data_IF_153253005220
#
_entry.id   IF_153253005220
#
_cell.length_a   1.000
_cell.length_b   1.000
_cell.length_c   1.000
_cell.angle_alpha   90.00
_cell.angle_beta   90.00
_cell.angle_gamma   90.00
#
_symmetry.space_group_name_H-M   'P 1'
#
loop_
_entity.id
_entity.type
_entity.pdbx_description
1 polymer ?
#
# COMPACT_ATOMS: atom_id res chain seq x y z
N UNK A 1 44.48 -5.33 -4.71
CA UNK A 1 45.51 -4.58 -5.77
C UNK A 1 44.38 -4.21 -7.27
N UNK A 2 44.31 -5.21 -7.66
CA UNK A 2 43.11 -5.45 -8.74
C UNK A 2 42.09 -4.35 -8.82
N UNK A 3 41.06 -4.76 -8.21
CA UNK A 3 40.04 -4.24 -8.10
C UNK A 3 40.16 -2.60 -7.72
N UNK A 4 40.96 -2.39 -6.78
CA UNK A 4 41.21 -0.92 -6.52
C UNK A 4 41.22 0.11 -7.84
N UNK A 5 42.48 -0.45 -8.93
CA UNK A 5 42.64 -0.19 -10.05
C UNK A 5 41.66 0.13 -11.05
N UNK A 6 41.12 -0.73 -10.92
CA UNK A 6 39.61 -1.34 -11.75
C UNK A 6 38.61 0.61 -11.10
N UNK A 7 38.19 0.23 -10.41
CA UNK A 7 37.55 1.06 -9.55
C UNK A 7 38.36 2.49 -9.81
N UNK A 8 39.25 2.53 -9.83
CA UNK A 8 39.56 3.85 -10.07
C UNK A 8 39.96 4.46 -11.36
N UNK A 9 39.81 3.38 -12.17
CA UNK A 9 40.01 3.35 -13.95
C UNK A 9 38.85 3.82 -14.67
N UNK A 10 37.40 2.94 -13.34
CA UNK A 10 35.75 3.42 -13.86
C UNK A 10 35.15 4.91 -13.21
N UNK A 11 35.93 5.35 -11.81
CA UNK A 11 35.67 6.70 -11.58
C UNK A 11 36.45 7.35 -12.46
N UNK A 12 37.39 7.61 -12.84
CA UNK A 12 37.66 8.99 -14.21
C UNK A 12 37.00 8.69 -15.44
N UNK A 13 36.38 7.58 -15.52
CA UNK A 13 35.82 7.57 -16.63
C UNK A 13 34.20 7.71 -16.89
N UNK A 14 33.92 7.58 -15.60
CA UNK A 14 32.46 7.84 -15.01
C UNK A 14 32.14 9.51 -15.15
N UNK A 15 30.52 9.68 -15.94
CA UNK A 15 30.28 11.07 -15.98
C UNK A 15 29.23 11.29 -14.87
N UNK A 16 30.58 11.85 -14.29
CA UNK A 16 29.46 12.02 -12.65
C UNK A 16 28.61 13.10 -13.02
N UNK A 17 28.02 13.74 -12.74
CA UNK A 17 27.27 14.78 -12.45
C UNK A 17 26.78 15.06 -10.83
N UNK A 18 27.13 16.38 -10.31
CA UNK A 18 26.56 16.75 -9.22
C UNK A 18 25.03 16.97 -8.90
N UNK A 19 24.17 16.19 -8.36
CA UNK A 19 22.79 16.31 -7.76
C UNK A 19 22.68 17.14 -7.06
N UNK A 20 22.99 18.19 -6.29
CA UNK A 20 23.30 19.02 -5.37
C UNK A 20 23.97 20.16 -6.06
N UNK A 21 22.72 21.49 -6.46
CA UNK A 21 23.46 23.01 -6.88
C UNK A 21 24.47 23.46 -6.08
N UNK A 22 25.48 24.00 -6.22
CA UNK A 22 26.65 24.54 -5.49
C UNK A 22 25.74 26.31 -4.58
N UNK A 23 25.92 25.54 -3.71
CA UNK A 23 25.43 26.74 -2.52
C UNK A 23 24.13 26.44 -1.74
N UNK A 24 23.05 26.15 -1.81
CA UNK A 24 22.04 26.18 -1.68
C UNK A 24 21.70 25.16 -0.54
N UNK A 25 22.98 24.42 0.09
CA UNK A 25 22.60 23.50 1.17
C UNK A 25 23.41 24.20 2.57
N UNK A 26 23.27 25.90 1.94
CA UNK A 26 24.50 26.28 3.07
C UNK A 26 23.43 26.72 4.98
N UNK A 27 22.17 26.53 4.51
CA UNK A 27 20.73 27.20 5.35
C UNK A 27 20.77 25.39 5.93
N UNK A 28 21.25 24.42 5.52
CA UNK A 28 21.16 22.86 6.03
C UNK A 28 22.27 22.59 6.77
N UNK A 29 23.61 22.88 6.07
CA UNK A 29 25.22 22.15 6.60
C UNK A 29 25.66 23.50 6.37
N UNK A 30 26.46 24.29 7.22
CA UNK A 30 27.21 25.04 7.31
C UNK A 30 28.71 24.64 6.76
N UNK A 31 29.01 23.28 6.57
CA UNK A 31 30.11 22.97 5.30
C UNK A 31 29.70 22.48 4.01
N UNK A 32 30.20 23.34 3.36
CA UNK A 32 29.71 22.70 1.72
C UNK A 32 30.09 21.55 1.86
N UNK A 33 29.17 20.54 0.96
CA UNK A 33 29.24 19.24 0.67
C UNK A 33 30.25 19.17 -0.43
N UNK A 34 30.58 17.75 -0.40
CA UNK A 34 32.15 17.47 -1.17
C UNK A 34 31.20 17.33 -3.01
N UNK A 35 32.30 17.45 -3.60
CA UNK A 35 31.48 16.57 -4.71
C UNK A 35 31.39 15.16 -4.97
N UNK A 36 30.48 14.98 -5.56
CA UNK A 36 30.25 13.38 -5.67
C UNK A 36 31.33 12.63 -5.84
N UNK A 37 32.23 13.45 -7.05
CA UNK A 37 33.39 12.94 -7.81
C UNK A 37 34.72 12.58 -6.73
N UNK A 38 34.76 13.42 -6.00
CA UNK A 38 35.87 13.79 -4.59
C UNK A 38 35.43 12.76 -3.60
N UNK A 39 34.07 12.67 -3.14
CA UNK A 39 33.75 11.41 -2.16
C UNK A 39 33.85 10.78 -2.60
N UNK A 40 33.55 10.01 -3.59
CA UNK A 40 33.80 8.12 -4.51
C UNK A 40 35.02 8.12 -4.26
N UNK A 41 35.91 9.46 -4.68
CA UNK A 41 37.34 9.17 -5.30
C UNK A 41 38.04 8.75 -3.94
N UNK A 42 37.64 9.76 -2.54
CA UNK A 42 38.90 9.54 -1.74
C UNK A 42 38.14 8.56 -0.51
N UNK A 43 36.90 7.80 -0.53
CA UNK A 43 36.56 6.78 -0.41
C UNK A 43 36.91 5.33 -0.64
N UNK A 44 37.27 5.12 -1.73
CA UNK A 44 38.27 4.47 -2.67
C UNK A 44 39.57 4.19 -2.36
N UNK A 45 40.24 6.05 -2.21
CA UNK A 45 41.50 6.20 -2.02
C UNK A 45 41.91 7.26 -0.81
N UNK A 46 41.80 6.73 0.27
CA UNK A 46 41.59 7.74 1.70
C UNK A 46 42.96 8.17 1.80
N UNK A 47 43.12 9.29 2.09
CA UNK A 47 44.66 9.98 2.47
C UNK A 47 45.04 9.50 3.69
N UNK A 48 46.75 8.87 4.12
CA UNK A 48 47.16 8.35 5.05
C UNK A 48 47.34 9.21 6.69
N UNK A 49 46.70 10.31 5.99
CA UNK A 49 46.57 11.34 7.39
C UNK A 49 45.34 11.36 8.17
N UNK A 50 43.91 10.68 7.28
CA UNK A 50 42.96 10.93 7.99
C UNK A 50 42.59 9.79 8.86
N UNK A 51 42.00 10.47 9.95
CA UNK A 51 41.41 9.27 10.92
C UNK A 51 40.41 7.84 10.53
N UNK A 52 40.85 6.88 11.14
CA UNK A 52 40.39 5.63 10.68
C UNK A 52 38.94 5.61 11.35
N UNK A 53 38.99 6.04 12.43
CA UNK A 53 37.77 6.21 13.31
C UNK A 53 36.63 6.76 12.44
N UNK A 54 36.82 8.57 11.74
CA UNK A 54 35.69 8.95 11.10
C UNK A 54 35.61 8.22 9.72
N UNK A 55 36.11 7.35 9.09
CA UNK A 55 35.96 6.03 8.15
C UNK A 55 35.17 5.36 8.50
N UNK A 56 35.15 4.78 9.60
CA UNK A 56 34.74 3.71 10.29
C UNK A 56 33.11 4.05 11.02
N UNK A 57 33.05 5.35 11.57
CA UNK A 57 32.21 5.78 12.24
C UNK A 57 31.00 6.30 11.05
N UNK A 58 31.34 6.22 9.72
CA UNK A 58 30.77 7.53 8.80
C UNK A 58 30.74 8.88 8.97
N UNK A 59 31.35 9.37 9.99
CA UNK A 59 31.20 10.49 10.31
C UNK A 59 32.47 11.42 9.11
N UNK A 60 33.16 10.91 8.15
CA UNK A 60 33.81 11.76 7.15
C UNK A 60 33.10 12.43 6.45
N UNK A 61 33.24 13.58 6.15
CA UNK A 61 32.58 14.33 4.94
C UNK A 61 32.04 13.75 3.97
N UNK A 62 33.28 13.08 3.45
CA UNK A 62 32.87 12.02 2.41
C UNK A 62 31.45 10.87 2.24
N UNK A 63 31.38 10.85 3.34
CA UNK A 63 30.47 9.83 3.48
C UNK A 63 29.10 10.23 3.51
N UNK A 64 29.12 12.20 4.45
CA UNK A 64 28.00 13.13 4.23
C UNK A 64 27.26 12.99 3.31
N UNK A 65 28.41 13.08 1.98
CA UNK A 65 27.89 13.86 1.12
C UNK A 65 26.84 12.47 0.34
N UNK A 66 27.40 10.92 0.46
CA UNK A 66 26.64 9.91 0.05
C UNK A 66 26.05 9.81 0.90
N UNK A 67 25.42 9.95 2.13
CA UNK A 67 24.33 9.52 3.22
C UNK A 67 22.97 10.85 2.73
N UNK A 68 23.73 12.03 2.11
CA UNK A 68 22.96 12.74 2.00
C UNK A 68 22.73 12.81 0.21
N UNK A 69 23.23 12.26 -0.58
CA UNK A 69 23.20 11.63 -2.01
C UNK A 69 21.39 10.24 -1.92
N UNK A 70 21.70 9.79 -1.18
CA UNK A 70 20.58 8.46 -1.28
C UNK A 70 19.77 9.06 0.13
N UNK A 71 19.79 9.88 0.57
CA UNK A 71 18.28 10.60 1.53
C UNK A 71 17.42 11.28 0.80
N UNK A 72 18.07 12.16 -0.22
CA UNK A 72 17.72 12.88 -1.53
C UNK A 72 16.75 11.93 -2.44
N UNK A 73 17.60 10.78 -2.95
CA UNK A 73 16.71 10.07 -3.74
C UNK A 73 16.02 9.00 -3.18
N UNK A 74 15.25 8.96 -2.12
CA UNK A 74 14.63 7.97 -1.48
C UNK A 74 13.60 9.21 -1.32
N UNK A 75 14.13 10.25 -1.17
CA UNK A 75 12.83 11.70 -0.60
C UNK A 75 12.32 12.06 -2.35
N UNK A 76 12.63 11.94 -3.00
CA UNK A 76 11.99 12.28 -4.70
C UNK A 76 11.34 10.93 -4.79
N UNK A 77 12.05 9.95 -4.34
CA UNK A 77 11.55 8.96 -4.98
C UNK A 77 9.84 8.99 -4.78
N UNK A 78 9.83 8.75 -3.16
CA UNK A 78 8.81 9.22 -1.89
C UNK A 78 7.83 10.21 -2.40
N UNK A 79 8.62 11.63 -2.84
CA UNK A 79 7.45 12.58 -3.11
C UNK A 79 6.66 12.11 -4.57
N UNK A 80 7.54 11.81 -5.81
CA UNK A 80 6.87 11.35 -6.91
C UNK A 80 6.27 10.18 -6.72
N UNK A 81 5.97 8.88 -5.82
CA UNK A 81 5.34 8.07 -5.66
C UNK A 81 4.08 8.82 -5.36
N UNK A 82 4.31 9.92 -3.79
CA UNK A 82 2.80 10.49 -3.71
C UNK A 82 2.09 11.42 -4.58
N UNK A 83 2.74 12.40 -6.02
CA UNK A 83 2.15 12.91 -6.30
C UNK A 83 1.57 11.88 -7.70
N UNK A 84 2.27 10.59 -7.81
CA UNK A 84 1.48 10.29 -8.96
C UNK A 84 0.20 9.24 -8.25
N UNK A 85 0.31 8.65 -6.90
CA UNK A 85 -1.04 8.45 -6.71
C UNK A 85 -2.07 9.78 -6.16
N UNK A 86 -1.09 10.83 -5.58
CA UNK A 86 -2.67 11.91 -5.57
C UNK A 86 -3.26 12.71 -7.16
N UNK A 87 -2.96 12.02 -8.67
CA UNK A 87 -3.71 12.09 -9.48
C UNK A 87 -4.63 11.00 -9.44
N UNK A 88 -4.39 9.83 -9.44
CA UNK A 88 -5.62 8.91 -9.13
C UNK A 88 -6.91 8.89 -7.97
N UNK A 89 -7.75 8.52 -8.86
CA UNK A 89 -9.02 8.71 -7.82
C UNK A 89 -9.39 7.16 -7.51
N UNK A 90 -10.35 7.63 -6.16
CA UNK A 90 -10.71 6.09 -5.17
C UNK A 90 -12.12 6.82 -4.79
N UNK A 91 -12.93 5.53 -5.03
CA UNK A 91 -14.64 6.00 -4.05
C UNK A 91 -14.26 6.39 -2.97
N UNK A 92 -15.16 7.18 -2.62
CA UNK A 92 -15.45 7.85 -1.32
C UNK A 92 -16.20 6.34 -0.55
N UNK A 93 -15.59 5.98 0.52
CA UNK A 93 -16.45 4.89 1.47
C UNK A 93 -16.29 5.72 2.63
N UNK A 94 -17.14 6.28 2.47
CA UNK A 94 -17.86 7.15 3.99
C UNK A 94 -19.27 6.55 4.79
N UNK A 95 -19.16 6.40 5.96
CA UNK A 95 -19.99 5.90 6.67
C UNK A 95 -20.84 7.01 6.74
N UNK A 96 -22.24 7.13 6.64
CA UNK A 96 -23.44 8.50 6.75
C UNK A 96 -22.86 9.07 8.31
N UNK A 97 -23.03 10.40 8.51
CA UNK A 97 -23.13 11.16 9.66
C UNK A 97 -24.63 11.37 9.90
N UNK A 98 -24.98 11.29 11.55
CA UNK A 98 -24.91 10.10 12.41
C UNK A 98 -24.68 9.12 11.92
N UNK A 99 -23.98 7.99 12.51
CA UNK A 99 -23.54 6.59 12.12
C UNK A 99 -24.55 6.54 12.47
N UNK A 100 -25.47 5.43 11.16
CA UNK A 100 -26.68 4.46 11.46
C UNK A 100 -26.56 3.63 12.68
N UNK A 101 -27.70 3.19 13.52
CA UNK A 101 -27.16 2.12 14.38
C UNK A 101 -27.27 0.32 13.80
N UNK A 102 -27.82 0.43 12.31
CA UNK A 102 -27.59 -1.03 11.89
C UNK A 102 -27.24 -0.75 10.90
N UNK A 103 -25.57 0.31 11.10
CA UNK A 103 -24.53 -0.02 9.92
C UNK A 103 -23.64 -1.18 10.30
N UNK A 104 -23.34 -1.84 9.40
CA UNK A 104 -22.71 -3.26 9.14
C UNK A 104 -21.26 -3.18 10.52
N UNK A 105 -20.88 -1.90 10.45
CA UNK A 105 -19.51 -1.66 10.61
C UNK A 105 -20.19 -1.24 12.81
N UNK A 106 -21.02 -0.71 13.06
CA UNK A 106 -22.12 -0.93 14.80
C UNK A 106 -22.24 -2.17 14.93
N UNK A 107 -22.70 -3.14 13.77
CA UNK A 107 -23.36 -4.50 14.27
C UNK A 107 -22.35 -5.67 14.50
N UNK A 108 -20.99 -5.21 13.33
CA UNK A 108 -19.90 -5.74 13.40
C UNK A 108 -19.24 -5.62 14.92
N UNK A 109 -19.11 -4.12 15.90
CA UNK A 109 -18.78 -3.84 16.93
C UNK A 109 -19.66 -4.61 17.94
N UNK A 110 -20.84 -5.00 17.37
CA UNK A 110 -21.76 -5.53 18.92
C UNK A 110 -21.49 -6.93 19.26
N UNK A 111 -20.59 -7.74 17.61
CA UNK A 111 -20.73 -9.13 17.69
C UNK A 111 -19.67 -9.17 18.33
N UNK A 112 -18.55 -8.23 18.27
CA UNK A 112 -17.19 -8.97 18.86
C UNK A 112 -16.96 -9.30 20.63
N UNK A 113 -16.44 -10.35 20.44
CA UNK A 113 -16.52 -10.60 22.02
C UNK A 113 -15.15 -10.36 22.71
N UNK A 114 -14.98 -8.68 22.39
CA UNK A 114 -14.52 -7.95 23.50
C UNK A 114 -14.81 -6.34 22.75
N UNK A 115 -13.97 -5.67 23.98
CA UNK A 115 -13.98 -3.96 23.43
C UNK A 115 -12.70 -3.54 22.75
N UNK A 116 -12.85 -2.58 21.49
CA UNK A 116 -11.39 -1.99 21.38
C UNK A 116 -10.61 -1.54 22.23
N UNK A 117 -9.36 -1.40 22.05
CA UNK A 117 -8.36 -0.67 22.71
C UNK A 117 -8.63 0.57 22.23
N UNK A 118 -8.01 1.58 23.25
CA UNK A 118 -7.87 3.02 22.74
C UNK A 118 -7.08 3.57 21.14
N UNK A 119 -5.96 2.50 21.07
CA UNK A 119 -5.10 2.75 20.03
C UNK A 119 -5.89 1.96 18.55
N UNK A 120 -6.53 0.82 19.08
CA UNK A 120 -7.33 0.38 17.81
C UNK A 120 -8.86 1.26 17.51
N UNK A 121 -9.06 2.22 18.65
CA UNK A 121 -10.21 3.14 18.42
C UNK A 121 -9.66 4.14 17.18
N UNK A 122 -8.19 5.06 17.91
CA UNK A 122 -7.73 5.90 16.72
C UNK A 122 -7.55 5.51 15.90
N UNK A 123 -7.12 4.42 15.40
CA UNK A 123 -6.24 3.96 14.42
C UNK A 123 -7.62 3.34 13.08
N UNK A 124 -8.45 3.34 13.75
CA UNK A 124 -9.82 2.77 12.95
C UNK A 124 -10.28 4.19 12.31
N UNK A 125 -10.52 5.03 13.47
CA UNK A 125 -11.02 6.23 12.86
C UNK A 125 -9.96 6.76 11.69
N UNK A 126 -8.74 6.76 12.20
CA UNK A 126 -7.61 7.58 10.95
C UNK A 126 -8.19 6.53 10.16
N UNK A 127 -8.08 5.36 9.63
CA UNK A 127 -8.74 4.56 8.40
C UNK A 127 -9.90 4.79 8.20
N UNK A 128 -10.69 4.90 8.67
CA UNK A 128 -12.08 5.48 8.04
C UNK A 128 -12.17 6.85 7.47
N UNK A 129 -11.26 7.54 8.00
CA UNK A 129 -11.04 9.47 7.72
C UNK A 129 -9.91 9.14 6.10
N UNK A 130 -9.24 8.07 6.45
CA UNK A 130 -8.68 8.25 4.93
C UNK A 130 -9.65 7.40 3.84
N UNK A 131 -10.32 6.74 4.18
CA UNK A 131 -11.18 5.59 2.93
C UNK A 131 -12.45 7.13 2.65
N UNK A 132 -12.75 7.86 3.34
CA UNK A 132 -13.44 9.12 2.93
C UNK A 132 -12.98 10.10 1.98
N UNK A 133 -11.96 9.99 1.71
CA UNK A 133 -11.13 10.46 0.35
C UNK A 133 -11.34 10.13 -0.59
N UNK A 134 -11.56 11.28 -1.84
CA UNK A 134 -11.41 10.85 -3.39
C UNK A 134 -9.80 10.49 -3.89
N UNK A 135 -9.15 10.01 -2.79
CA UNK A 135 -7.89 9.95 -3.43
C UNK A 135 -7.59 8.05 -2.62
N UNK A 136 -6.61 7.34 -3.50
CA UNK A 136 -6.60 6.17 -2.55
C UNK A 136 -5.40 6.17 -1.54
N UNK A 137 -6.39 5.04 -0.54
CA UNK A 137 -5.26 5.15 0.68
C UNK A 137 -4.41 4.35 0.49
N UNK A 138 -3.40 4.65 0.96
CA UNK A 138 -2.04 3.75 0.91
C UNK A 138 -1.55 3.78 2.41
N UNK A 139 -1.76 2.19 3.39
CA UNK A 139 -1.39 2.34 4.70
C UNK A 139 -0.80 0.95 5.34
N UNK A 140 0.18 1.73 5.94
CA UNK A 140 0.74 0.23 6.55
C UNK A 140 -0.06 0.64 8.17
N UNK A 141 -0.28 -0.50 8.37
CA UNK A 141 -0.80 -1.01 9.88
C UNK A 141 0.52 -2.15 10.84
N UNK A 142 0.64 -1.14 11.47
CA UNK A 142 2.02 -1.77 12.37
C UNK A 142 1.55 -2.06 13.61
N UNK A 143 1.81 -3.42 14.58
CA UNK A 143 1.62 -3.75 15.70
C UNK A 143 2.44 -5.30 16.11
N UNK A 144 1.97 -5.36 17.87
CA UNK A 144 2.65 -6.60 17.61
C UNK A 144 1.73 -8.03 17.46
N UNK A 145 2.53 -9.17 17.65
CA UNK A 145 1.48 -10.12 17.21
C UNK A 145 0.51 -10.07 18.46
N UNK A 146 -0.83 -10.33 18.34
CA UNK A 146 -1.98 -10.55 19.14
C UNK A 146 -2.38 -8.81 19.42
N UNK A 147 -1.79 -7.87 18.73
CA UNK A 147 -2.20 -6.32 18.98
C UNK A 147 -3.65 -6.46 18.07
N UNK A 148 -4.52 -7.27 17.51
CA UNK A 148 -5.73 -6.66 16.97
C UNK A 148 -5.94 -6.66 15.43
N UNK A 149 -4.98 -6.65 15.14
CA UNK A 149 -5.06 -6.05 13.53
C UNK A 149 -5.82 -6.74 12.77
N UNK A 150 -6.42 -7.51 12.96
CA UNK A 150 -7.77 -8.08 12.31
C UNK A 150 -9.01 -7.67 12.27
N UNK A 151 -8.73 -7.32 13.51
CA UNK A 151 -10.16 -6.51 13.86
C UNK A 151 -10.34 -4.91 13.62
N UNK A 152 -8.79 -4.60 13.32
CA UNK A 152 -9.09 -3.24 12.45
C UNK A 152 -9.07 -3.41 10.88
N UNK A 153 -8.51 -4.22 10.45
CA UNK A 153 -9.21 -4.83 9.34
C UNK A 153 -10.51 -4.85 9.09
N UNK A 154 -10.80 -6.01 10.12
CA UNK A 154 -12.70 -6.29 9.75
C UNK A 154 -13.54 -5.39 9.95
N UNK A 155 -13.19 -3.90 10.60
CA UNK A 155 -13.88 -3.03 10.70
C UNK A 155 -13.78 -1.86 9.58
N UNK A 156 -12.56 -2.48 8.96
CA UNK A 156 -12.34 -0.91 7.55
C UNK A 156 -12.95 -2.09 6.59
N UNK A 157 -13.02 -2.83 6.65
CA UNK A 157 -14.13 -3.94 5.29
C UNK A 157 -15.25 -3.70 5.50
N UNK A 158 -15.79 -3.51 6.78
CA UNK A 158 -17.05 -3.21 7.08
C UNK A 158 -17.81 -1.79 6.74
N UNK A 159 -16.78 -0.97 6.31
CA UNK A 159 -16.93 0.58 6.07
C UNK A 159 -17.35 0.40 4.78
N UNK A 160 -16.17 -0.49 4.22
CA UNK A 160 -16.45 -0.50 2.71
C UNK A 160 -17.52 -0.82 1.88
N UNK A 161 -17.61 -2.15 3.06
CA UNK A 161 -19.30 -3.09 2.17
C UNK A 161 -20.55 -2.13 2.85
N UNK A 162 -20.56 -1.18 3.65
CA UNK A 162 -21.60 -0.26 3.70
C UNK A 162 -21.85 0.46 2.96
N UNK A 163 -20.40 0.77 2.55
CA UNK A 163 -19.96 2.08 0.96
C UNK A 163 -20.95 1.14 0.10
N UNK A 164 -21.75 0.09 -0.38
CA UNK A 164 -22.05 -1.00 -1.38
C UNK A 164 -20.52 -1.70 -2.37
N UNK A 165 -19.43 -1.64 -1.51
CA UNK A 165 -18.26 -2.30 -2.28
C UNK A 165 -18.26 -3.07 -1.88
N UNK A 166 -17.09 -3.85 -2.81
CA UNK A 166 -16.17 -5.72 -2.66
C UNK A 166 -14.90 -4.78 -1.89
N UNK A 167 -14.52 -5.88 -0.57
CA UNK A 167 -12.99 -5.48 0.06
C UNK A 167 -13.02 -7.17 -0.15
N UNK A 168 -11.21 -6.94 -0.23
CA UNK A 168 -10.14 -8.42 -0.73
C UNK A 168 -9.56 -7.98 0.40
N UNK A 169 -9.13 -9.85 1.00
CA UNK A 169 -8.22 -10.18 2.14
C UNK A 169 -7.00 -10.81 1.41
N UNK A 170 -6.08 -10.65 1.40
CA UNK A 170 -4.98 -11.73 0.80
C UNK A 170 -3.84 -11.84 2.07
N UNK A 171 -3.49 -13.18 2.38
CA UNK A 171 -2.82 -13.53 2.66
C UNK A 171 -1.22 -14.42 2.05
N UNK A 172 -0.53 -14.61 2.47
CA UNK A 172 1.08 -15.20 1.79
C UNK A 172 0.57 -16.51 1.74
N UNK A 173 0.06 -17.20 2.63
CA UNK A 173 -0.05 -18.94 2.92
C UNK A 173 -1.24 -19.34 3.25
N UNK A 174 -1.86 -20.05 2.38
CA UNK A 174 -3.36 -20.63 2.47
C UNK A 174 -3.74 -21.01 4.33
N UNK A 175 -2.70 -21.65 5.04
CA UNK A 175 -2.72 -21.49 6.23
C UNK A 175 -3.53 -20.02 7.17
N UNK A 176 -2.34 -19.29 6.94
CA UNK A 176 -2.98 -17.92 7.47
C UNK A 176 -3.92 -17.10 6.56
N UNK A 177 -4.05 -17.19 5.58
CA UNK A 177 -5.54 -17.27 4.78
C UNK A 177 -6.68 -17.93 5.27
N UNK A 178 -6.66 -19.20 5.66
CA UNK A 178 -7.58 -19.74 6.69
C UNK A 178 -7.96 -19.63 7.68
N UNK A 179 -7.00 -19.29 8.46
CA UNK A 179 -7.19 -18.77 9.57
C UNK A 179 -7.44 -17.06 9.64
N UNK A 180 -7.44 -16.15 8.89
CA UNK A 180 -8.46 -15.21 8.54
C UNK A 180 -10.06 -15.19 8.21
N UNK A 181 -9.61 -15.99 7.27
CA UNK A 181 -11.25 -17.00 6.38
C UNK A 181 -11.96 -16.61 7.79
N UNK A 182 -11.70 -17.96 8.42
CA UNK A 182 -12.76 -18.79 9.42
C UNK A 182 -12.92 -17.63 10.40
N UNK A 183 -11.99 -16.56 10.94
CA UNK A 183 -12.37 -15.41 12.39
C UNK A 183 -13.32 -14.33 11.29
N UNK A 184 -13.16 -14.20 10.30
CA UNK A 184 -13.98 -13.32 9.83
C UNK A 184 -15.25 -13.96 9.36
N UNK A 185 -15.38 -14.57 9.08
CA UNK A 185 -16.58 -15.26 8.77
C UNK A 185 -17.48 -16.05 9.87
N UNK A 186 -16.83 -16.31 11.19
CA UNK A 186 -17.49 -16.31 12.78
C UNK A 186 -17.87 -14.87 12.97
N UNK A 187 -17.73 -13.80 12.47
CA UNK A 187 -18.02 -12.45 13.10
C UNK A 187 -19.31 -11.86 11.74
N UNK A 188 -18.79 -12.24 10.74
CA UNK A 188 -19.68 -11.26 9.42
C UNK A 188 -20.80 -12.68 9.03
N UNK A 189 -20.66 -13.51 9.12
CA UNK A 189 -21.74 -14.89 8.46
C UNK A 189 -23.01 -14.76 9.53
N UNK A 190 -22.96 -14.18 10.80
CA UNK A 190 -24.32 -13.87 11.88
C UNK A 190 -25.02 -12.75 11.07
N UNK A 191 -24.31 -11.50 10.89
CA UNK A 191 -24.58 -10.44 10.26
C UNK A 191 -25.27 -10.58 8.53
N UNK A 192 -25.33 -11.96 8.14
CA UNK A 192 -25.60 -11.69 6.70
C UNK A 192 -24.66 -11.39 5.46
N UNK A 193 -23.42 -11.33 5.65
CA UNK A 193 -22.39 -11.11 4.97
C UNK A 193 -22.05 -12.35 4.11
N UNK A 194 -21.87 -12.64 2.92
CA UNK A 194 -21.38 -13.33 1.59
C UNK A 194 -19.78 -13.20 2.00
N UNK A 195 -19.10 -14.55 2.41
CA UNK A 195 -17.75 -14.39 2.35
C UNK A 195 -17.46 -15.52 1.38
N UNK A 196 -16.45 -14.82 0.49
CA UNK A 196 -15.93 -16.26 -0.63
C UNK A 196 -14.56 -16.11 -0.12
N UNK A 197 -14.15 -17.91 -0.37
CA UNK A 197 -13.05 -18.45 -0.14
C UNK A 197 -12.07 -18.79 -1.65
N UNK A 198 -10.90 -17.98 -1.67
CA UNK A 198 -10.04 -18.41 -2.76
C UNK A 198 -8.45 -18.13 -2.64
N UNK A 199 -8.61 -19.66 -3.29
CA UNK A 199 -6.99 -20.19 -2.90
C UNK A 199 -6.40 -21.12 -4.11
N UNK A 200 -5.42 -21.41 -4.47
CA UNK A 200 -4.43 -21.78 -5.45
C UNK A 200 -4.82 -23.45 -5.48
N UNK A 201 -5.38 -24.20 -4.72
CA UNK A 201 -5.43 -25.50 -4.31
C UNK A 201 -6.90 -26.02 -4.37
N UNK A 202 -7.75 -24.87 -4.52
CA UNK A 202 -9.47 -24.80 -4.76
C UNK A 202 -9.73 -26.02 -5.40
N UNK A 203 -10.74 -26.99 -5.44
CA UNK A 203 -11.21 -28.15 -6.46
C UNK A 203 -12.03 -26.85 -7.30
N UNK A 204 -12.10 -27.29 -8.57
CA UNK A 204 -12.56 -26.50 -10.17
C UNK A 204 -14.30 -25.73 -9.71
N UNK A 205 -15.11 -27.13 -9.43
CA UNK A 205 -16.18 -26.84 -8.91
C UNK A 205 -16.58 -25.88 -8.14
N UNK A 206 -15.73 -25.68 -6.80
CA UNK A 206 -15.85 -25.11 -6.07
C UNK A 206 -15.44 -23.50 -5.92
N UNK A 207 -14.36 -23.36 -6.62
CA UNK A 207 -13.09 -21.75 -7.39
C UNK A 207 -14.61 -21.78 -8.31
N UNK A 208 -15.21 -22.57 -9.02
CA UNK A 208 -16.29 -21.88 -10.24
C UNK A 208 -17.38 -20.96 -9.21
N UNK A 209 -17.57 -21.63 -8.44
CA UNK A 209 -18.74 -20.77 -7.08
C UNK A 209 -17.67 -20.11 -6.97
N UNK A 210 -17.42 -19.67 -5.72
CA UNK A 210 -16.71 -18.62 -5.79
C UNK A 210 -16.71 -17.77 -6.11
N UNK A 211 -15.95 -17.97 -7.73
CA UNK A 211 -16.00 -16.85 -9.12
C UNK A 211 -17.22 -16.30 -9.34
N UNK A 212 -17.95 -16.63 -9.40
CA UNK A 212 -19.94 -16.46 -9.46
C UNK A 212 -19.85 -15.42 -8.62
N UNK A 213 -19.79 -15.66 -7.22
CA UNK A 213 -19.72 -14.73 -5.94
C UNK A 213 -19.65 -13.52 -5.91
N UNK A 214 -18.06 -13.45 -6.46
CA UNK A 214 -17.43 -12.25 -7.09
C UNK A 214 -17.89 -11.87 -7.82
N UNK A 215 -18.03 -12.31 -9.05
CA UNK A 215 -18.66 -11.34 -10.01
C UNK A 215 -19.89 -10.55 -10.09
N UNK A 216 -20.86 -11.34 -9.47
CA UNK A 216 -21.85 -11.10 -9.32
C UNK A 216 -21.87 -10.23 -8.39
N UNK A 217 -20.85 -10.16 -7.18
CA UNK A 217 -20.89 -8.52 -6.10
C UNK A 217 -21.59 -9.44 -5.31
N UNK A 218 -22.40 -10.51 -5.14
CA UNK A 218 -22.90 -11.44 -3.49
C UNK A 218 -22.04 -11.61 -2.36
N UNK A 219 -20.66 -11.88 -3.04
CA UNK A 219 -19.48 -12.03 -2.06
C UNK A 219 -18.58 -10.48 -2.02
N UNK A 220 -19.39 -10.07 -0.81
CA UNK A 220 -19.30 -8.51 -0.27
C UNK A 220 -17.58 -8.72 0.31
N UNK A 221 -16.82 -9.67 0.70
CA UNK A 221 -15.52 -9.92 1.20
C UNK A 221 -14.90 -11.43 0.28
N UNK A 222 -14.01 -11.02 0.32
CA UNK A 222 -13.06 -12.44 -0.88
C UNK A 222 -11.75 -11.97 0.52
N UNK A 223 -11.35 -13.18 0.66
CA UNK A 223 -10.44 -14.03 1.38
C UNK A 223 -9.91 -14.83 0.75
N UNK A 224 -8.29 -14.94 1.03
CA UNK A 224 -7.28 -15.75 0.17
C UNK A 224 -6.02 -15.18 -0.21
N UNK A 225 -5.43 -16.02 -1.00
CA UNK A 225 -3.67 -16.23 -1.26
C UNK A 225 -3.74 -15.11 -2.28
N UNK A 226 -2.25 -15.45 -2.99
CA UNK A 226 -2.72 -15.09 -4.43
C UNK A 226 -3.47 -15.05 -5.28
N UNK A 227 -4.52 -16.11 -5.40
CA UNK A 227 -5.29 -16.21 -6.19
C UNK A 227 -6.48 -15.51 -7.05
N UNK A 228 -6.74 -14.15 -5.66
CA UNK A 228 -7.50 -13.98 -5.77
C UNK A 228 -6.88 -12.65 -6.90
N UNK A 229 -5.40 -12.24 -7.20
CA UNK A 229 -5.09 -11.49 -8.35
C UNK A 229 -4.53 -12.11 -9.63
N UNK A 230 -5.11 -13.09 -9.69
CA UNK A 230 -5.46 -13.68 -10.81
C UNK A 230 -6.23 -12.98 -12.18
N UNK A 231 -5.73 -12.96 -13.49
CA UNK A 231 -6.70 -12.44 -14.25
C UNK A 231 -7.60 -12.74 -14.67
N UNK A 232 -8.34 -14.08 -14.07
CA UNK A 232 -9.52 -14.81 -14.56
C UNK A 232 -10.41 -14.28 -12.92
N UNK A 233 -10.23 -13.99 -12.16
CA UNK A 233 -10.96 -13.60 -10.89
C UNK A 233 -11.17 -12.16 -11.48
N UNK A 234 -12.94 -11.77 -11.79
CA UNK A 234 -13.39 -10.28 -11.73
C UNK A 234 -14.12 -9.87 -10.53
N UNK A 235 -13.86 -8.84 -10.23
CA UNK A 235 -14.76 -8.31 -9.23
C UNK A 235 -15.60 -6.99 -9.89
N UNK A 236 -17.16 -7.40 -9.48
CA UNK A 236 -18.02 -6.37 -9.96
C UNK A 236 -17.78 -4.97 -9.25
N UNK A 237 -17.36 -5.03 -8.04
CA UNK A 237 -17.03 -3.23 -7.55
C UNK A 237 -15.62 -3.37 -6.60
N UNK A 238 -14.58 -3.82 -6.59
CA UNK A 238 -13.63 -3.90 -5.74
C UNK A 238 -12.78 -2.24 -5.32
N UNK A 239 -12.78 -2.15 -4.25
CA UNK A 239 -12.91 -0.99 -3.05
C UNK A 239 -11.45 -0.59 -2.46
N UNK A 240 -11.73 -2.02 -1.55
CA UNK A 240 -10.56 -1.87 -0.71
C UNK A 240 -9.66 -3.42 -0.47
N UNK A 241 -8.67 -3.25 -0.72
CA UNK A 241 -7.54 -4.39 -0.95
C UNK A 241 -6.80 -4.21 0.63
N UNK A 242 -6.65 -5.26 1.65
CA UNK A 242 -6.07 -5.47 2.80
C UNK A 242 -5.01 -6.74 2.27
N UNK A 243 -3.74 -6.14 2.44
CA UNK A 243 -3.19 -7.86 2.69
C UNK A 243 -2.34 -8.01 3.72
N UNK A 244 -2.42 -8.81 4.36
CA UNK A 244 -1.60 -9.16 5.37
C UNK A 244 0.57 -9.99 4.85
N UNK A 245 0.92 -10.02 6.05
CA UNK A 245 2.71 -10.14 6.05
C UNK A 245 3.11 -9.36 4.54
N UNK A 246 2.69 -7.96 4.34
CA UNK A 246 3.25 -7.43 3.29
C UNK A 246 4.67 -7.65 2.19
N UNK A 247 5.39 -7.86 3.51
CA UNK A 247 6.77 -8.51 3.15
C UNK A 247 7.15 -9.54 2.59
N UNK A 248 6.48 -10.61 2.39
CA UNK A 248 5.99 -12.10 1.90
C UNK A 248 5.66 -11.87 0.60
N UNK A 249 4.86 -10.62 -0.03
CA UNK A 249 4.71 -10.58 -1.42
C UNK A 249 5.70 -9.87 -2.09
N UNK A 250 5.96 -10.06 -3.57
CA UNK A 250 6.86 -9.30 -4.40
C UNK A 250 6.32 -8.34 -4.82
N UNK A 251 6.70 -7.48 -5.38
CA UNK A 251 6.62 -6.30 -6.28
C UNK A 251 5.23 -6.35 -7.66
N UNK A 252 5.67 -7.35 -8.02
CA UNK A 252 5.12 -7.74 -9.32
C UNK A 252 3.21 -7.73 -8.55
N UNK A 253 3.37 -8.81 -7.51
CA UNK A 253 1.92 -9.36 -6.61
C UNK A 253 1.15 -8.04 -6.21
N UNK A 254 1.80 -7.24 -5.61
CA UNK A 254 1.70 -6.12 -5.45
C UNK A 254 1.26 -5.17 -5.92
N UNK A 255 1.86 -4.78 -7.70
CA UNK A 255 1.05 -4.19 -8.43
C UNK A 255 -0.37 -4.80 -9.13
N UNK A 256 0.03 -5.84 -9.67
CA UNK A 256 -1.50 -6.48 -9.97
C UNK A 256 -2.41 -6.71 -9.05
N UNK A 257 -2.47 -6.28 -7.59
CA UNK A 257 -3.82 -5.93 -6.88
C UNK A 257 -3.73 -4.53 -6.93
N UNK A 258 -3.04 -3.83 -7.30
CA UNK A 258 -3.08 -1.99 -7.44
C UNK A 258 -3.99 -1.66 -8.81
N UNK A 259 -3.43 -2.31 -9.35
CA UNK A 259 -3.87 -2.34 -11.38
C UNK A 259 -5.76 -2.59 -11.05
N UNK A 260 -5.45 -3.98 -10.27
CA UNK A 260 -7.50 -4.63 -10.14
C UNK A 260 -7.81 -3.62 -9.55
N UNK A 261 -7.59 -2.83 -8.61
CA UNK A 261 -8.65 -1.82 -8.01
C UNK A 261 -8.61 -0.42 -8.89
N UNK A 262 -7.91 -0.38 -9.99
CA UNK A 262 -8.02 0.77 -10.60
C UNK A 262 -8.51 0.75 -11.78
N UNK A 263 -8.82 -0.67 -12.25
CA UNK A 263 -9.40 -1.20 -13.59
C UNK A 263 -10.88 -0.90 -13.34
N UNK A 264 -11.24 -1.55 -12.21
CA UNK A 264 -12.81 -1.50 -12.01
C UNK A 264 -13.17 0.15 -11.25
N UNK A 265 -12.54 1.16 -10.66
CA UNK A 265 -12.61 2.39 -11.10
C UNK A 265 -12.65 2.53 -12.09
N UNK A 266 -11.83 2.49 -13.13
CA UNK A 266 -11.96 3.55 -14.77
C UNK A 266 -13.13 3.54 -15.30
N UNK A 267 -13.50 1.88 -15.07
CA UNK A 267 -14.49 1.62 -16.24
C UNK A 267 -15.42 2.11 -15.32
N UNK A 268 -16.23 2.32 -13.96
CA UNK A 268 -17.27 3.27 -13.58
C UNK A 268 -17.07 4.59 -13.75
N UNK A 269 -16.51 5.04 -14.16
CA UNK A 269 -16.09 6.39 -14.17
C UNK A 269 -16.51 7.11 -15.56
N UNK A 270 -15.91 5.62 -16.58
CA UNK A 270 -16.37 6.00 -17.99
C UNK A 270 -17.84 5.75 -18.28
N UNK A 271 -18.51 4.90 -17.74
CA UNK A 271 -19.94 4.14 -17.49
C UNK A 271 -20.82 6.08 -16.86
N UNK A 272 -20.19 6.28 -16.03
CA UNK A 272 -21.23 7.80 -15.25
C UNK A 272 -20.90 8.36 -16.42
N UNK A 273 -19.53 8.63 -17.18
CA UNK A 273 -19.87 9.74 -17.67
C UNK A 273 -20.54 9.72 -19.31
N UNK A 274 -20.82 8.46 -19.48
CA UNK A 274 -21.53 8.24 -20.42
C UNK A 274 -23.38 8.58 -20.41
N UNK A 275 -23.38 7.85 -19.16
CA UNK A 275 -25.05 8.51 -18.74
C UNK A 275 -25.29 9.50 -18.69
N UNK A 276 -24.25 10.54 -18.13
CA UNK A 276 -24.35 11.99 -18.40
C UNK A 276 -24.39 12.81 -19.32
N UNK A 277 -23.78 12.18 -20.43
CA UNK A 277 -23.95 12.33 -22.12
C UNK A 277 -25.02 12.17 -22.53
N UNK A 278 -25.36 11.27 -21.97
CA UNK A 278 -26.91 10.49 -22.80
C UNK A 278 -28.07 11.32 -22.30
N UNK A 279 -27.69 12.14 -21.15
CA UNK A 279 -29.21 12.94 -20.52
C UNK A 279 -29.00 14.42 -21.20
N UNK A 280 -27.71 14.91 -21.36
CA UNK A 280 -27.87 16.21 -22.14
C UNK A 280 -28.07 16.54 -23.57
N UNK A 281 -28.64 15.08 -24.38
CA UNK A 281 -29.35 15.12 -25.64
C UNK A 281 -30.58 16.41 -25.33
N UNK A 282 -30.84 17.15 -24.68
CA UNK A 282 -32.17 17.83 -25.47
C UNK A 282 -31.80 18.94 -26.09
N UNK A 283 -32.86 19.01 -27.22
CA UNK A 283 -32.41 19.66 -28.52
C UNK A 283 -33.25 21.20 -28.45
N UNK A 284 -32.78 21.98 -28.86
CA UNK A 284 -33.27 23.13 -29.55
C UNK A 284 -33.86 22.89 -30.71
#
# INVERSE_FOLDING_TARGET
>A
PVLRKEVLAGLARAELSDTFPPGDLSQINPQPLWTLRDALSFLHHPRPDVSLDTLMDHTHPAWQRLKAEELLAQQLSQLQSRRARAALRAPVLQMPLPEPADSLHQRLLAVLPFGLTNAQRRVGAEIANNMARKVPMHRLLQGDVGAGKTVVAALAAAICMDAGWQCALMAPTEILAEQHFRKLLGWLEPLGITTAWLTGTQKTKERRAMLALIESGEAQLVVGTHAIIQDKVHFKNLALAIIDEQHRFGVAQRLALRNKLQHDNMERSEEHTSELQSHSGISY
#
